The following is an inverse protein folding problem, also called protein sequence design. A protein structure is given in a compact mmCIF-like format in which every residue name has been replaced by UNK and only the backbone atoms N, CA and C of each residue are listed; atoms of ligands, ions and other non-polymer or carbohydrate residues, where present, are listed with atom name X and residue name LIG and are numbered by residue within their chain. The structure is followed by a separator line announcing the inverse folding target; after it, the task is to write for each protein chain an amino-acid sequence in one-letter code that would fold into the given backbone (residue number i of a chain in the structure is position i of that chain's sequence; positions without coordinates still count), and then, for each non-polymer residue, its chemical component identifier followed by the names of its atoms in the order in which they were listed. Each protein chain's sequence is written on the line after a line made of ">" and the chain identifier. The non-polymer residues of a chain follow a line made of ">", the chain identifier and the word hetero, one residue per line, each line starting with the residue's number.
data_IF_069770283283
#
_entry.id   IF_069770283283
#
_cell.length_a   1.000
_cell.length_b   1.000
_cell.length_c   1.000
_cell.angle_alpha   90.00
_cell.angle_beta   90.00
_cell.angle_gamma   90.00
#
_symmetry.space_group_name_H-M   'P 1'
#
loop_
_entity.id
_entity.type
_entity.pdbx_description
1 polymer ?
#
# COMPACT_ATOMS: atom_id res chain seq x y z
N UNK A 1 -28.30 -3.07 97.56
CA UNK A 1 -28.99 -2.82 96.77
C UNK A 1 -27.87 -2.68 95.47
N UNK A 2 -27.24 -3.30 94.49
CA UNK A 2 -25.91 -2.76 93.83
C UNK A 2 -26.70 -3.12 92.36
N UNK A 3 -27.02 -1.85 91.80
CA UNK A 3 -27.41 -1.44 89.87
C UNK A 3 -26.28 -1.88 89.20
N UNK A 4 -25.86 -2.83 88.21
CA UNK A 4 -25.13 -2.25 87.09
C UNK A 4 -25.50 -2.04 86.06
N UNK A 5 -24.56 -1.12 85.74
CA UNK A 5 -24.64 -0.70 84.65
C UNK A 5 -24.27 -0.75 83.23
N UNK A 6 -24.85 -1.71 82.40
CA UNK A 6 -24.81 -1.78 80.75
C UNK A 6 -24.65 -1.07 80.04
N UNK A 7 -23.50 -1.30 79.33
CA UNK A 7 -23.27 -0.19 78.01
C UNK A 7 -23.60 -0.43 77.33
N UNK A 8 -24.49 -0.27 76.65
CA UNK A 8 -24.77 -0.33 75.27
C UNK A 8 -23.76 0.15 74.05
N UNK A 9 -22.25 -0.56 73.28
CA UNK A 9 -21.92 0.02 72.10
C UNK A 9 -22.73 -0.05 70.82
N UNK A 10 -23.10 1.00 70.18
CA UNK A 10 -24.19 1.21 68.76
C UNK A 10 -23.00 1.18 68.08
N UNK A 11 -23.31 0.10 67.67
CA UNK A 11 -22.24 0.12 66.09
C UNK A 11 -22.75 0.90 64.81
N UNK A 12 -22.01 2.34 64.12
CA UNK A 12 -22.32 2.63 63.28
C UNK A 12 -22.16 2.16 62.06
N UNK A 13 -22.53 1.66 61.05
CA UNK A 13 -22.15 1.36 59.86
C UNK A 13 -22.21 2.20 58.97
N UNK A 14 -20.83 2.67 58.38
CA UNK A 14 -20.83 3.50 57.17
C UNK A 14 -21.34 2.88 55.84
N UNK A 15 -22.02 3.21 54.98
CA UNK A 15 -22.44 2.32 53.93
C UNK A 15 -21.06 3.21 52.96
N UNK A 16 -20.27 2.57 52.33
CA UNK A 16 -19.30 2.94 51.56
C UNK A 16 -20.10 2.88 49.96
N UNK A 17 -20.15 4.48 50.03
CA UNK A 17 -20.89 4.43 48.60
C UNK A 17 -19.38 4.42 47.53
N UNK A 18 -19.77 3.77 46.53
CA UNK A 18 -18.30 3.74 45.23
C UNK A 18 -19.50 4.19 44.57
N UNK A 19 -19.04 5.37 43.89
CA UNK A 19 -18.73 6.24 42.99
C UNK A 19 -18.45 5.95 41.97
N UNK A 20 -18.61 4.71 41.21
CA UNK A 20 -18.26 4.59 39.53
C UNK A 20 -18.18 5.99 38.71
N UNK A 21 -16.80 6.84 38.92
CA UNK A 21 -16.57 6.93 37.49
C UNK A 21 -17.05 6.07 36.35
N UNK A 22 -18.47 6.47 35.73
CA UNK A 22 -18.35 5.57 34.09
C UNK A 22 -17.88 7.17 32.98
N UNK A 23 -16.39 6.71 33.29
CA UNK A 23 -15.65 7.30 31.85
C UNK A 23 -16.33 6.95 30.64
N UNK A 24 -17.25 8.16 30.02
CA UNK A 24 -17.55 8.02 29.22
C UNK A 24 -16.45 8.06 28.16
N UNK A 25 -16.84 6.85 27.49
CA UNK A 25 -15.74 6.88 26.05
C UNK A 25 -16.43 7.86 25.18
N UNK A 26 -15.64 9.02 24.73
CA UNK A 26 -16.19 10.64 23.77
C UNK A 26 -16.15 8.96 22.62
N UNK A 27 -17.06 9.20 21.45
CA UNK A 27 -16.53 8.35 20.26
C UNK A 27 -15.29 9.45 20.11
N UNK A 28 -14.39 8.38 19.29
CA UNK A 28 -13.24 9.25 18.84
C UNK A 28 -13.82 10.13 17.38
N UNK A 29 -13.48 11.04 17.35
CA UNK A 29 -13.80 12.21 16.16
C UNK A 29 -13.40 11.04 14.75
N UNK A 30 -13.99 11.05 13.91
CA UNK A 30 -13.65 9.88 12.53
C UNK A 30 -12.56 11.15 11.79
N UNK A 31 -11.89 10.16 11.59
CA UNK A 31 -10.62 10.94 10.73
C UNK A 31 -11.01 12.10 9.40
N UNK A 32 -10.27 12.93 9.60
CA UNK A 32 -10.90 13.91 8.91
C UNK A 32 -9.87 14.47 7.75
N UNK A 33 -9.97 15.08 6.67
CA UNK A 33 -9.18 15.74 5.83
C UNK A 33 -8.77 17.12 6.34
N UNK A 34 -7.89 17.41 7.01
CA UNK A 34 -7.21 18.81 7.71
C UNK A 34 -6.29 19.50 6.98
N UNK A 35 -7.12 20.64 7.20
CA UNK A 35 -6.06 21.83 6.51
C UNK A 35 -5.03 22.40 7.47
N UNK A 36 -4.19 21.84 7.03
CA UNK A 36 -1.92 22.55 8.22
C UNK A 36 -1.86 23.71 7.10
N UNK A 37 -1.75 24.63 7.98
CA UNK A 37 -0.76 25.84 8.14
C UNK A 37 0.45 26.05 8.48
N UNK A 38 1.42 26.64 7.90
CA UNK A 38 2.52 26.72 8.38
C UNK A 38 3.46 26.06 8.69
N UNK A 39 3.19 24.62 7.29
CA UNK A 39 4.60 23.96 7.14
C UNK A 39 5.54 23.49 6.57
N UNK A 40 5.90 25.25 6.46
CA UNK A 40 7.23 25.44 5.68
C UNK A 40 7.45 26.05 4.52
N UNK A 41 8.44 26.16 3.98
CA UNK A 41 8.40 26.78 2.62
C UNK A 41 7.53 26.64 1.26
N UNK A 42 7.06 27.32 1.05
CA UNK A 42 5.57 27.36 -0.04
C UNK A 42 5.63 28.49 -1.10
N UNK A 43 6.49 28.42 -2.11
CA UNK A 43 6.80 29.80 -2.71
C UNK A 43 5.75 29.90 -3.81
N UNK A 44 4.79 28.91 -3.63
CA UNK A 44 3.36 29.30 -4.50
C UNK A 44 1.66 29.31 -4.28
N UNK A 45 2.22 29.76 -2.76
CA UNK A 45 0.60 29.72 -1.97
C UNK A 45 0.33 28.11 -2.22
N UNK A 46 0.74 27.36 -2.07
CA UNK A 46 -0.35 25.96 -2.24
C UNK A 46 -0.86 25.75 -1.12
N UNK A 47 -1.95 24.86 -1.00
CA UNK A 47 -2.87 24.63 0.76
C UNK A 47 -2.30 23.21 0.88
N UNK A 48 -1.86 23.11 2.03
CA UNK A 48 -1.40 21.66 2.48
C UNK A 48 -2.81 20.62 3.30
N UNK A 49 -2.92 19.54 2.68
CA UNK A 49 -4.48 19.49 3.41
C UNK A 49 -3.47 17.59 4.28
N UNK A 50 -3.96 17.61 5.43
CA UNK A 50 -3.46 16.07 5.41
C UNK A 50 -4.36 15.22 6.10
N UNK A 51 -4.61 13.70 5.74
CA UNK A 51 -5.50 12.82 6.19
C UNK A 51 -4.58 11.93 6.99
N UNK A 52 -4.97 11.93 8.55
CA UNK A 52 -4.38 10.75 9.12
C UNK A 52 -5.47 9.62 9.72
N UNK A 53 -5.55 8.31 9.82
CA UNK A 53 -6.16 7.93 9.68
C UNK A 53 -6.40 7.64 11.04
N UNK A 54 -7.58 7.00 12.08
CA UNK A 54 -8.42 6.70 13.28
C UNK A 54 -6.41 5.41 13.50
N UNK A 55 -6.30 4.05 12.65
CA UNK A 55 -5.77 3.53 13.05
C UNK A 55 -4.44 3.53 12.35
N UNK A 56 -3.28 4.37 12.65
CA UNK A 56 -2.32 5.18 11.54
C UNK A 56 -1.40 3.74 12.32
N UNK A 57 -0.39 3.36 11.42
CA UNK A 57 0.46 2.04 11.70
C UNK A 57 1.73 2.37 12.22
N UNK A 58 2.55 1.68 13.11
CA UNK A 58 3.78 2.31 13.42
C UNK A 58 4.85 3.05 12.85
N UNK A 59 4.73 2.39 11.67
CA UNK A 59 5.49 2.82 10.48
C UNK A 59 5.11 3.31 9.67
N UNK A 60 4.02 4.42 9.45
CA UNK A 60 3.15 4.83 8.67
C UNK A 60 3.87 5.18 6.97
N UNK A 61 3.38 4.13 5.59
CA UNK A 61 3.64 4.49 4.20
C UNK A 61 3.18 6.61 4.46
N UNK A 62 3.49 7.00 3.39
CA UNK A 62 3.10 8.32 3.02
C UNK A 62 2.77 8.49 1.48
N UNK A 63 1.72 8.93 1.49
CA UNK A 63 0.81 8.79 -0.25
C UNK A 63 1.16 10.39 -0.31
N UNK A 64 1.47 11.18 -1.37
CA UNK A 64 1.14 12.59 -1.90
C UNK A 64 0.16 11.99 -2.57
N UNK A 65 -1.10 12.99 -2.40
CA UNK A 65 -2.16 11.96 -3.33
C UNK A 65 -2.47 13.66 -4.56
N UNK A 66 -1.91 14.02 -5.76
CA UNK A 66 -1.93 15.28 -6.25
C UNK A 66 -3.28 15.75 -7.56
N UNK A 67 -3.85 16.18 -7.11
CA UNK A 67 -5.30 16.97 -8.03
C UNK A 67 -4.83 17.18 -9.28
N UNK A 68 -6.01 16.81 -10.19
CA UNK A 68 -6.58 17.67 -11.23
C UNK A 68 -6.40 19.00 -11.65
N UNK A 69 -6.19 19.50 -12.85
CA UNK A 69 -6.37 21.07 -12.99
C UNK A 69 -8.03 21.35 -12.78
N UNK A 70 -8.20 22.38 -12.37
CA UNK A 70 -9.41 22.82 -11.45
C UNK A 70 -10.51 21.78 -10.31
N UNK A 71 -9.26 21.00 -9.91
CA UNK A 71 -9.28 20.38 -8.63
C UNK A 71 -9.26 20.73 -7.37
N UNK A 72 -9.46 20.27 -6.42
CA UNK A 72 -9.38 20.46 -5.43
C UNK A 72 -8.72 19.06 -4.45
N UNK A 73 -8.37 19.41 -3.12
CA UNK A 73 -7.97 18.83 -2.02
C UNK A 73 -9.39 18.04 -1.54
N UNK A 74 -10.22 18.22 -1.61
CA UNK A 74 -11.43 17.97 -1.05
C UNK A 74 -12.29 17.44 -2.26
N UNK A 75 -11.65 17.96 -3.41
CA UNK A 75 -12.55 17.24 -4.68
C UNK A 75 -11.83 15.42 -5.35
N UNK A 76 -10.69 15.80 -4.70
CA UNK A 76 -9.62 14.81 -5.32
C UNK A 76 -10.23 13.93 -4.12
N UNK A 77 -9.79 14.13 -2.81
CA UNK A 77 -10.15 12.96 -1.75
C UNK A 77 -11.22 12.26 -1.54
N UNK A 78 -12.40 13.25 -1.97
CA UNK A 78 -13.84 12.60 -1.41
C UNK A 78 -14.19 11.98 -2.79
N UNK A 79 -13.61 12.20 -4.00
CA UNK A 79 -13.99 11.91 -5.40
C UNK A 79 -13.28 10.88 -5.78
N UNK A 80 -12.41 10.57 -7.12
CA UNK A 80 -12.07 9.90 -7.95
C UNK A 80 -10.58 9.26 -7.11
N UNK A 81 -10.33 9.72 -5.83
CA UNK A 81 -8.94 9.21 -5.12
C UNK A 81 -9.53 8.91 -4.05
N UNK A 82 -10.97 8.26 -4.12
CA UNK A 82 -11.56 7.87 -2.23
C UNK A 82 -10.89 6.77 -2.18
N UNK A 83 -10.52 5.74 -2.93
CA UNK A 83 -10.07 4.60 -2.88
C UNK A 83 -8.80 4.16 -1.94
N UNK A 84 -7.78 5.77 -2.43
CA UNK A 84 -6.63 5.55 -1.72
C UNK A 84 -7.23 5.89 0.07
N UNK A 85 -8.07 6.82 0.19
CA UNK A 85 -8.19 6.71 2.14
C UNK A 85 -8.93 5.77 2.21
N UNK A 86 -9.79 5.18 1.61
CA UNK A 86 -10.30 3.92 2.01
C UNK A 86 -8.95 3.00 2.61
N UNK A 87 -8.22 2.74 1.55
CA UNK A 87 -6.96 2.22 1.86
C UNK A 87 -6.17 2.55 2.90
N UNK A 88 -5.98 3.67 3.14
CA UNK A 88 -5.31 4.44 4.31
C UNK A 88 -6.14 4.17 5.68
N UNK A 89 -6.99 4.34 5.59
CA UNK A 89 -8.13 3.35 6.98
C UNK A 89 -7.61 1.74 7.27
N UNK A 90 -7.66 1.39 5.76
CA UNK A 90 -7.33 -0.36 6.41
C UNK A 90 -5.62 -0.52 6.43
N UNK A 91 -4.64 0.28 5.95
CA UNK A 91 -3.58 -0.13 5.98
C UNK A 91 -2.66 1.14 7.14
N UNK A 92 -3.22 1.75 7.24
CA UNK A 92 -2.89 2.51 8.28
C UNK A 92 -2.04 3.65 7.58
N UNK A 93 -1.64 3.81 6.52
CA UNK A 93 -0.81 5.13 6.05
C UNK A 93 -1.13 6.58 5.39
N UNK A 94 -0.72 7.80 5.54
CA UNK A 94 -1.01 8.82 6.08
C UNK A 94 -1.14 9.57 4.24
N UNK A 95 -2.40 10.77 4.05
CA UNK A 95 -2.01 10.60 3.09
C UNK A 95 -2.07 12.37 2.60
N UNK A 96 -0.79 13.37 2.46
CA UNK A 96 -0.89 14.57 2.09
C UNK A 96 -1.53 15.00 0.56
N UNK A 97 -2.33 15.97 0.75
CA UNK A 97 -3.24 16.30 -0.58
C UNK A 97 -2.58 17.83 -0.94
N UNK A 98 -1.56 18.12 -1.35
CA UNK A 98 -1.80 19.60 -1.83
C UNK A 98 -2.49 20.42 -3.01
N UNK A 99 -2.70 21.12 -2.78
CA UNK A 99 -4.27 22.24 -3.81
C UNK A 99 -3.56 23.21 -4.00
N UNK A 100 -3.30 23.46 -5.41
CA UNK A 100 -2.51 23.93 -6.11
C UNK A 100 -4.48 25.16 -6.34
N UNK A 101 -3.66 26.73 -5.64
CA UNK A 101 -4.37 27.61 -5.14
C UNK A 101 -4.65 28.71 -6.55
N UNK A 102 -3.89 28.56 -7.57
CA UNK A 102 -3.77 29.58 -8.70
C UNK A 102 -5.27 29.55 -9.78
N UNK A 103 -5.66 30.57 -10.94
CA UNK A 103 -6.01 30.45 -11.71
C UNK A 103 -6.17 28.83 -12.48
N UNK A 104 -7.39 28.17 -12.64
CA UNK A 104 -7.47 26.85 -13.35
C UNK A 104 -7.02 25.69 -12.38
N UNK A 105 -6.53 25.83 -11.22
CA UNK A 105 -5.96 25.22 -9.87
C UNK A 105 -5.11 24.06 -10.92
N UNK A 106 -4.68 24.16 -11.82
CA UNK A 106 -3.24 23.09 -12.42
C UNK A 106 -1.80 23.46 -11.37
N UNK A 107 -1.02 22.62 -11.33
CA UNK A 107 0.11 22.64 -10.63
C UNK A 107 1.30 22.86 -11.95
N UNK A 108 2.38 23.75 -11.08
CA UNK A 108 3.51 24.36 -12.26
C UNK A 108 4.33 23.24 -12.32
N UNK A 109 4.09 22.46 -13.78
CA UNK A 109 4.97 21.83 -14.41
C UNK A 109 6.17 22.30 -15.65
N UNK A 110 5.80 23.51 -15.95
CA UNK A 110 6.62 24.43 -17.00
C UNK A 110 7.20 25.44 -16.85
N UNK A 111 7.63 25.87 -15.57
CA UNK A 111 8.75 26.71 -15.56
C UNK A 111 9.90 26.21 -15.11
N UNK A 112 10.86 27.02 -15.49
CA UNK A 112 12.15 26.86 -15.23
C UNK A 112 12.39 26.36 -13.58
N UNK A 113 11.45 27.10 -12.74
CA UNK A 113 11.76 26.85 -10.86
C UNK A 113 10.88 25.41 -10.85
N UNK A 114 10.19 25.26 -11.69
CA UNK A 114 9.21 23.85 -10.98
C UNK A 114 9.80 22.75 -11.62
N UNK A 115 10.49 22.45 -12.40
CA UNK A 115 11.65 21.78 -13.30
C UNK A 115 13.16 21.78 -12.33
N UNK A 116 13.12 21.79 -11.39
CA UNK A 116 14.27 21.85 -10.81
C UNK A 116 14.07 21.44 -9.55
N UNK A 117 14.85 20.43 -8.68
CA UNK A 117 14.83 20.14 -7.15
C UNK A 117 15.34 21.48 -6.44
N UNK A 118 14.71 21.72 -5.43
CA UNK A 118 14.44 23.08 -4.77
C UNK A 118 14.53 24.84 -5.32
N UNK A 119 14.38 24.31 -6.87
CA UNK A 119 14.24 25.66 -7.78
C UNK A 119 13.30 26.79 -7.10
N UNK A 120 12.30 26.28 -6.42
CA UNK A 120 11.22 27.93 -5.54
C UNK A 120 9.86 27.52 -6.46
N UNK A 121 9.50 26.23 -6.86
CA UNK A 121 7.80 26.42 -7.24
C UNK A 121 7.12 25.03 -6.67
N UNK A 122 6.06 24.78 -7.30
CA UNK A 122 5.02 23.88 -6.35
C UNK A 122 5.87 22.24 -5.92
N UNK A 123 6.74 21.77 -6.63
CA UNK A 123 7.52 20.69 -6.12
C UNK A 123 8.02 21.40 -5.01
N UNK A 124 8.58 22.39 -4.81
CA UNK A 124 9.39 22.63 -3.35
C UNK A 124 8.53 22.61 -2.30
N UNK A 125 7.38 23.64 -2.48
CA UNK A 125 5.94 23.65 -1.69
C UNK A 125 5.73 22.04 -1.39
N UNK A 126 5.60 20.88 -2.20
CA UNK A 126 4.92 19.83 -2.19
C UNK A 126 6.04 19.06 -1.25
N UNK A 127 7.52 19.33 -0.87
CA UNK A 127 8.80 18.81 -0.52
C UNK A 127 8.47 19.17 0.78
N UNK A 128 8.01 20.87 1.20
CA UNK A 128 8.05 20.83 2.47
C UNK A 128 6.83 20.18 3.33
N UNK A 129 5.67 20.18 2.79
CA UNK A 129 4.60 19.62 3.38
C UNK A 129 4.52 18.08 3.80
N UNK A 130 5.72 17.28 2.74
CA UNK A 130 6.24 16.10 2.97
C UNK A 130 7.24 15.95 4.16
N UNK A 131 7.68 16.99 4.35
CA UNK A 131 9.08 16.71 5.30
C UNK A 131 8.12 17.83 6.80
N UNK A 132 6.85 18.19 6.66
CA UNK A 132 6.12 18.53 7.70
C UNK A 132 5.57 17.16 8.66
N UNK A 133 5.08 16.08 7.66
CA UNK A 133 4.66 15.06 7.54
C UNK A 133 5.60 14.19 8.52
N UNK A 134 6.81 14.15 7.77
CA UNK A 134 8.00 13.34 8.21
C UNK A 134 8.28 13.78 9.77
N UNK A 135 8.44 15.11 10.00
CA UNK A 135 8.91 15.42 11.26
C UNK A 135 7.67 15.08 12.26
N UNK A 136 6.25 15.05 12.15
CA UNK A 136 5.68 14.84 12.79
C UNK A 136 4.62 13.28 13.27
N UNK A 137 4.91 12.62 12.34
CA UNK A 137 5.06 10.69 12.20
C UNK A 137 6.10 10.20 11.94
N UNK A 138 6.26 9.10 12.43
CA UNK A 138 7.90 8.09 12.19
C UNK A 138 7.15 7.78 10.65
N UNK A 139 7.32 8.66 9.80
CA UNK A 139 6.58 7.88 8.39
C UNK A 139 7.76 6.79 8.08
N UNK A 140 7.73 5.87 7.24
CA UNK A 140 8.77 4.91 6.88
C UNK A 140 9.49 5.77 5.53
N UNK A 141 10.92 6.26 5.37
CA UNK A 141 11.85 7.12 4.51
C UNK A 141 11.41 5.83 3.21
N UNK A 142 11.65 4.72 3.47
CA UNK A 142 11.31 3.71 2.08
C UNK A 142 10.06 3.64 1.55
N UNK A 143 9.09 4.33 2.20
CA UNK A 143 7.49 4.07 1.75
C UNK A 143 7.10 5.59 1.40
N UNK A 144 7.60 6.53 1.19
CA UNK A 144 7.05 7.55 0.31
C UNK A 144 6.86 7.55 -1.14
N UNK A 145 5.18 7.70 -1.40
CA UNK A 145 4.84 7.37 -2.87
C UNK A 145 4.17 8.67 -3.10
N UNK A 146 4.02 8.81 -4.17
CA UNK A 146 2.91 9.67 -5.25
C UNK A 146 2.08 9.21 -5.97
N UNK A 147 0.79 9.52 -6.22
CA UNK A 147 -0.02 9.58 -7.51
C UNK A 147 -0.65 10.92 -7.50
N UNK A 148 -0.92 10.52 -8.85
CA UNK A 148 -2.08 12.09 -9.45
C UNK A 148 -2.50 11.57 -10.81
N UNK A 149 -3.40 12.56 -10.79
CA UNK A 149 -4.28 12.49 -12.23
C UNK A 149 -4.12 14.14 -12.80
N UNK A 150 -4.07 13.60 -14.37
CA UNK A 150 -4.11 14.98 -15.27
C UNK A 150 -2.67 15.81 -14.82
N UNK A 151 -3.28 17.14 -14.53
CA UNK A 151 -2.12 17.74 -13.67
C UNK A 151 -1.36 17.20 -12.94
N UNK A 152 -1.94 16.46 -11.68
CA UNK A 152 -1.59 16.35 -10.85
C UNK A 152 -0.34 15.04 -11.07
N UNK A 153 -0.79 13.73 -12.33
CA UNK A 153 0.08 12.99 -12.92
C UNK A 153 1.46 13.43 -13.44
N UNK A 154 1.17 15.06 -14.65
CA UNK A 154 2.46 15.46 -14.53
C UNK A 154 3.38 15.95 -13.37
N UNK A 155 2.64 16.68 -12.42
CA UNK A 155 3.67 16.88 -11.21
C UNK A 155 3.90 15.80 -10.57
N UNK A 156 3.50 14.70 -9.96
CA UNK A 156 3.94 12.99 -10.25
C UNK A 156 5.17 12.47 -10.59
N UNK A 157 5.41 13.06 -12.07
CA UNK A 157 6.37 12.67 -12.92
C UNK A 157 7.35 13.50 -12.71
N UNK A 158 7.25 14.88 -12.41
CA UNK A 158 8.56 16.26 -11.69
C UNK A 158 8.55 15.57 -10.56
N UNK A 159 7.84 15.11 -9.51
CA UNK A 159 8.41 15.28 -8.25
C UNK A 159 9.45 13.35 -8.04
N UNK A 160 8.87 12.65 -8.87
CA UNK A 160 9.57 11.33 -8.73
C UNK A 160 11.20 11.64 -9.21
N UNK A 161 11.02 12.11 -10.61
CA UNK A 161 12.54 13.32 -11.19
C UNK A 161 13.03 13.77 -10.35
N UNK A 162 12.61 14.87 -9.77
CA UNK A 162 13.01 16.02 -8.79
C UNK A 162 14.15 15.47 -7.62
N UNK A 163 13.25 14.39 -6.68
CA UNK A 163 13.50 13.87 -5.72
C UNK A 163 13.40 11.82 -5.18
N UNK A 164 14.32 11.56 -6.17
CA UNK A 164 14.11 9.93 -6.72
C UNK A 164 15.23 9.46 -5.42
N UNK A 165 15.22 10.08 -4.55
CA UNK A 165 15.84 9.95 -3.44
C UNK A 165 14.89 9.90 -2.08
N UNK A 166 13.87 10.50 -2.28
CA UNK A 166 12.31 10.43 -1.36
C UNK A 166 11.33 9.82 -1.45
N UNK A 167 11.13 9.56 -2.62
CA UNK A 167 9.80 8.96 -3.86
C UNK A 167 10.29 7.77 -3.89
N UNK A 168 9.81 6.59 -3.28
CA UNK A 168 10.92 5.10 -3.73
C UNK A 168 9.51 4.51 -4.76
N UNK A 169 8.64 4.87 -5.09
CA UNK A 169 7.35 4.65 -6.24
C UNK A 169 6.71 6.01 -6.45
N UNK A 170 5.93 5.91 -7.76
CA UNK A 170 4.74 6.71 -8.08
C UNK A 170 3.86 5.80 -9.25
N UNK A 171 3.28 6.69 -9.08
CA UNK A 171 1.37 6.48 -10.18
C UNK A 171 0.69 7.13 -10.72
N UNK A 172 0.97 7.64 -11.70
CA UNK A 172 0.73 8.85 -13.01
C UNK A 172 -0.52 8.02 -13.47
N UNK A 173 -1.09 8.94 -13.72
CA UNK A 173 -2.81 9.07 -14.70
C UNK A 173 -3.18 9.84 -15.18
N UNK A 174 -2.98 9.21 -16.80
CA UNK A 174 -2.67 10.69 -18.04
C UNK A 174 -1.86 11.54 -17.50
N UNK A 175 -0.61 11.53 -17.62
CA UNK A 175 0.25 12.09 -17.23
C UNK A 175 1.30 12.56 -18.71
N UNK A 176 2.12 12.75 -18.76
CA UNK A 176 3.26 13.69 -19.87
C UNK A 176 4.68 13.42 -19.00
N UNK A 177 5.33 12.81 -19.94
CA UNK A 177 7.07 13.07 -19.52
C UNK A 177 7.67 14.43 -18.39
N UNK A 178 7.91 14.14 -17.44
CA UNK A 178 8.97 15.39 -16.81
C UNK A 178 9.59 15.77 -17.63
N UNK A 179 9.56 16.99 -17.80
CA UNK A 179 9.96 18.40 -18.23
C UNK A 179 9.31 18.60 -19.57
N UNK A 180 8.25 17.70 -20.02
CA UNK A 180 7.65 17.28 -21.17
C UNK A 180 6.90 19.78 -21.61
N UNK A 181 6.19 19.81 -20.22
CA UNK A 181 5.56 21.31 -20.43
C UNK A 181 6.71 21.91 -20.55
N UNK A 182 7.59 22.11 -20.10
CA UNK A 182 8.88 23.41 -20.12
C UNK A 182 8.48 24.73 -20.95
N UNK A 183 8.40 25.62 -20.72
CA UNK A 183 7.59 26.65 -21.09
C UNK A 183 9.30 27.69 -21.08
N UNK A 184 9.65 28.86 -21.52
CA UNK A 184 10.15 29.69 -21.80
C UNK A 184 9.95 31.31 -21.45
N UNK A 185 8.39 31.14 -22.08
CA UNK A 185 7.65 32.47 -21.97
C UNK A 185 7.00 32.63 -20.67
N UNK A 186 6.62 31.94 -19.56
CA UNK A 186 6.09 31.77 -18.40
C UNK A 186 4.43 31.54 -18.59
N UNK A 187 4.38 30.74 -20.01
CA UNK A 187 3.35 29.84 -19.82
C UNK A 187 2.98 28.87 -18.73
N UNK A 188 2.07 28.64 -18.33
CA UNK A 188 2.36 27.24 -17.96
C UNK A 188 1.27 26.20 -18.75
N UNK A 189 1.12 26.34 -20.01
CA UNK A 189 0.42 25.19 -20.98
C UNK A 189 1.37 25.23 -22.04
N UNK A 190 1.78 24.05 -22.80
CA UNK A 190 2.73 23.93 -23.61
C UNK A 190 1.62 22.54 -24.69
N UNK A 191 0.94 23.21 -25.80
CA UNK A 191 0.27 22.59 -26.65
C UNK A 191 0.96 21.74 -27.74
N UNK A 192 1.84 21.64 -27.87
CA UNK A 192 2.78 20.70 -28.39
C UNK A 192 2.95 19.80 -27.30
N UNK A 193 3.17 19.88 -26.55
CA UNK A 193 3.30 18.67 -25.66
C UNK A 193 2.04 18.18 -25.37
N UNK A 194 0.90 18.31 -24.71
CA UNK A 194 -0.42 18.35 -24.73
C UNK A 194 -0.79 17.83 -25.62
N UNK A 195 -0.86 18.17 -27.29
CA UNK A 195 -1.00 16.97 -28.49
C UNK A 195 0.00 16.18 -28.08
N UNK A 196 0.80 15.31 -27.97
CA UNK A 196 1.25 14.63 -28.24
C UNK A 196 2.38 14.64 -29.34
N UNK A 197 2.71 15.77 -29.78
CA UNK A 197 3.83 16.19 -30.65
C UNK A 197 5.12 15.57 -30.38
N UNK A 198 5.70 16.44 -29.06
CA UNK A 198 6.87 16.24 -28.70
C UNK A 198 7.53 14.40 -28.78
N UNK A 199 8.46 14.14 -29.59
CA UNK A 199 8.60 13.30 -29.48
C UNK A 199 10.29 12.99 -29.05
N UNK A 200 10.95 12.23 -28.31
CA UNK A 200 12.36 11.75 -28.00
C UNK A 200 12.30 10.46 -28.38
N UNK A 201 13.71 10.36 -28.35
CA UNK A 201 14.41 9.15 -28.09
C UNK A 201 14.41 9.27 -26.45
N UNK A 202 14.41 7.44 -26.19
CA UNK A 202 14.91 7.57 -24.85
C UNK A 202 15.49 8.29 -23.65
N UNK A 203 17.21 8.23 -24.26
CA UNK A 203 17.85 8.78 -23.91
C UNK A 203 18.25 10.13 -23.66
N UNK A 204 17.69 11.12 -24.52
CA UNK A 204 17.20 12.59 -24.21
C UNK A 204 15.97 13.19 -22.85
N UNK A 205 15.06 11.97 -23.32
CA UNK A 205 14.06 12.17 -22.05
C UNK A 205 14.48 11.74 -20.81
N UNK A 206 15.74 10.71 -20.83
CA UNK A 206 16.26 9.94 -19.64
C UNK A 206 16.82 11.88 -18.96
N UNK A 207 18.05 11.86 -20.05
CA UNK A 207 19.19 13.52 -19.55
C UNK A 207 18.08 14.41 -19.37
N UNK A 208 16.94 14.49 -19.87
CA UNK A 208 15.73 16.26 -19.43
C UNK A 208 15.63 15.62 -17.35
N UNK A 209 15.16 14.40 -17.35
CA UNK A 209 14.85 14.06 -16.10
C UNK A 209 15.94 14.33 -15.03
N UNK A 210 17.00 13.44 -16.10
CA UNK A 210 18.17 13.68 -15.14
C UNK A 210 18.51 15.52 -14.80
N UNK A 211 18.60 15.99 -15.74
CA UNK A 211 18.81 17.96 -15.47
C UNK A 211 17.84 18.40 -14.18
N UNK A 212 17.21 17.75 -13.64
CA UNK A 212 16.35 18.54 -12.69
C UNK A 212 16.65 18.23 -11.29
N UNK A 213 17.48 17.07 -11.38
CA UNK A 213 18.64 16.63 -10.30
C UNK A 213 20.14 16.57 -10.42
N UNK A 214 20.57 17.58 -11.10
CA UNK A 214 22.02 17.23 -11.15
C UNK A 214 22.54 16.57 -10.43
N UNK A 215 23.98 15.51 -10.97
CA UNK A 215 24.89 14.58 -9.87
C UNK A 215 23.93 13.62 -8.88
N UNK A 216 22.86 12.98 -9.48
CA UNK A 216 22.20 12.27 -8.37
C UNK A 216 22.76 11.18 -8.99
N UNK A 217 23.10 10.11 -8.42
CA UNK A 217 23.61 8.82 -9.40
C UNK A 217 22.54 7.41 -8.63
N UNK A 218 21.81 7.33 -7.64
CA UNK A 218 20.96 6.79 -7.17
C UNK A 218 20.12 6.02 -8.15
N UNK A 219 19.21 5.52 -7.36
CA UNK A 219 17.97 4.80 -8.24
C UNK A 219 17.12 5.60 -8.37
N UNK A 220 16.55 5.71 -9.21
CA UNK A 220 15.03 6.46 -9.88
C UNK A 220 13.93 5.51 -9.31
N UNK A 221 12.77 5.88 -8.72
CA UNK A 221 11.17 5.01 -8.20
C UNK A 221 10.57 4.43 -8.97
N UNK A 222 10.04 3.36 -8.92
CA UNK A 222 8.87 2.78 -9.65
C UNK A 222 8.14 3.57 -10.13
N UNK A 223 8.04 3.28 -10.99
CA UNK A 223 6.69 4.08 -12.01
C UNK A 223 5.75 3.43 -12.54
N UNK A 224 4.42 3.52 -12.22
CA UNK A 224 3.05 2.75 -13.00
C UNK A 224 2.84 4.32 -13.76
N UNK A 225 2.42 4.15 -15.09
CA UNK A 225 1.78 4.88 -15.98
C UNK A 225 0.60 4.28 -16.60
N UNK A 226 -0.56 5.06 -16.28
CA UNK A 226 -1.76 4.70 -16.61
C UNK A 226 -2.65 5.91 -18.01
N UNK A 227 -3.31 5.15 -19.14
CA UNK A 227 -3.61 5.96 -20.17
C UNK A 227 -4.15 5.53 -20.96
N UNK A 228 -5.26 6.28 -21.47
CA UNK A 228 -6.52 6.25 -22.22
C UNK A 228 -5.99 6.01 -23.80
N UNK A 229 -6.38 5.43 -24.46
CA UNK A 229 -6.06 5.52 -25.73
C UNK A 229 -6.76 6.72 -27.29
N UNK A 230 -8.26 7.09 -26.19
CA UNK A 230 -8.37 8.00 -27.07
C UNK A 230 -7.98 9.67 -26.56
N UNK A 231 -7.63 9.59 -25.57
CA UNK A 231 -6.82 10.83 -24.72
C UNK A 231 -6.60 11.80 -25.79
N UNK A 232 -6.89 12.78 -25.73
CA UNK A 232 -7.25 14.05 -26.51
C UNK A 232 -6.66 15.20 -25.63
N UNK A 233 -6.58 15.62 -24.70
CA UNK A 233 -6.47 16.16 -23.48
C UNK A 233 -4.96 16.50 -23.50
N UNK A 234 -4.29 15.44 -23.01
CA UNK A 234 -2.66 14.65 -22.88
C UNK A 234 -2.65 14.18 -23.37
N UNK A 235 -2.46 13.90 -24.80
CA UNK A 235 -2.52 12.53 -26.06
C UNK A 235 -1.84 11.80 -25.92
N UNK A 236 -2.18 10.73 -26.06
CA UNK A 236 -1.90 8.95 -25.88
C UNK A 236 -0.69 8.90 -26.43
N UNK A 237 0.35 9.59 -26.94
CA UNK A 237 1.76 9.42 -27.84
C UNK A 237 2.35 9.66 -26.41
N UNK A 238 1.74 10.37 -25.49
CA UNK A 238 2.34 11.15 -24.09
C UNK A 238 3.16 9.53 -23.33
N UNK A 239 2.03 8.47 -23.59
CA UNK A 239 2.18 7.48 -22.68
C UNK A 239 3.55 6.73 -23.14
N UNK A 240 3.65 6.64 -24.47
CA UNK A 240 4.70 5.61 -25.06
C UNK A 240 6.47 6.37 -24.39
N UNK A 241 6.07 7.90 -24.53
CA UNK A 241 6.93 8.95 -24.29
C UNK A 241 7.60 8.78 -22.67
N UNK A 242 6.43 8.69 -22.01
CA UNK A 242 6.48 8.60 -20.30
C UNK A 242 7.18 6.87 -20.47
N UNK A 243 7.15 5.86 -20.81
CA UNK A 243 7.91 5.21 -21.05
C UNK A 243 9.23 4.95 -21.20
N UNK A 244 9.30 5.63 -22.55
CA UNK A 244 10.71 5.77 -22.78
C UNK A 244 11.58 6.22 -21.69
N UNK A 245 11.32 7.36 -20.89
CA UNK A 245 11.69 8.32 -19.79
C UNK A 245 12.15 7.47 -19.22
N UNK A 246 11.19 6.31 -17.88
CA UNK A 246 11.15 6.02 -17.38
C UNK A 246 12.06 4.62 -17.58
N UNK A 247 12.00 4.34 -18.36
CA UNK A 247 12.87 3.01 -18.32
C UNK A 247 14.46 3.25 -18.99
N UNK A 248 14.34 4.20 -19.68
CA UNK A 248 16.21 5.11 -19.48
C UNK A 248 16.61 5.36 -18.35
N UNK A 249 15.88 6.13 -17.59
CA UNK A 249 16.36 6.79 -15.57
C UNK A 249 16.32 5.10 -15.01
N UNK A 250 15.90 4.14 -15.56
CA UNK A 250 16.23 2.88 -14.82
C UNK A 250 17.18 2.08 -15.39
N UNK A 251 17.43 2.53 -16.88
CA UNK A 251 18.73 1.18 -17.08
C UNK A 251 18.14 -0.08 -17.45
N UNK A 252 16.82 0.30 -18.11
CA UNK A 252 15.97 -0.63 -18.98
C UNK A 252 15.69 -0.85 -20.18
N UNK A 253 15.47 -2.00 -20.80
CA UNK A 253 14.63 -2.28 -22.06
C UNK A 253 13.36 -1.53 -22.53
N UNK A 254 13.85 -1.01 -23.67
CA UNK A 254 12.28 -0.56 -23.73
C UNK A 254 11.12 -1.67 -24.21
N UNK A 255 11.65 -2.70 -24.65
CA UNK A 255 11.04 -4.32 -24.89
C UNK A 255 10.22 -4.81 -23.20
N UNK A 256 9.39 -4.77 -23.37
CA UNK A 256 8.28 -5.47 -22.43
C UNK A 256 8.93 -6.52 -21.56
N UNK A 257 9.32 -7.11 -20.41
CA UNK A 257 9.45 -8.20 -19.75
C UNK A 257 8.37 -9.23 -19.75
N UNK A 258 7.14 -8.57 -19.46
CA UNK A 258 5.90 -8.96 -19.64
C UNK A 258 4.93 -7.97 -19.93
N UNK A 259 3.67 -8.92 -20.54
CA UNK A 259 2.36 -8.46 -20.94
C UNK A 259 1.18 -9.29 -21.22
N UNK A 260 0.31 -8.44 -20.23
CA UNK A 260 -0.93 -9.30 -20.34
C UNK A 260 -2.10 -8.12 -20.26
N UNK A 261 -3.53 -8.83 -20.06
CA UNK A 261 -5.02 -8.28 -20.11
C UNK A 261 -5.33 -8.29 -18.89
N UNK A 262 -5.43 -7.18 -17.84
CA UNK A 262 -6.14 -7.64 -16.53
C UNK A 262 -7.57 -7.59 -16.65
N UNK A 263 -7.83 -6.61 -17.64
CA UNK A 263 -9.18 -6.22 -17.91
C UNK A 263 -9.49 -6.94 -20.06
N UNK A 264 -10.03 -7.19 -20.40
CA UNK A 264 -10.65 -7.38 -21.70
C UNK A 264 -10.10 -5.87 -22.21
N UNK A 265 -10.45 -4.43 -21.73
CA UNK A 265 -10.16 -3.10 -22.50
C UNK A 265 -8.31 -3.00 -22.42
N UNK A 266 -7.59 -3.86 -21.40
CA UNK A 266 -6.34 -3.62 -20.77
C UNK A 266 -5.81 -3.75 -21.44
N UNK A 267 -4.85 -3.10 -21.60
CA UNK A 267 -3.09 -3.74 -22.02
C UNK A 267 -2.01 -3.27 -20.95
N UNK A 268 -1.40 -4.47 -20.29
CA UNK A 268 -0.45 -4.27 -19.39
C UNK A 268 0.63 -4.50 -19.38
N UNK A 269 1.82 -3.43 -19.54
CA UNK A 269 3.30 -4.28 -20.07
C UNK A 269 4.57 -3.71 -18.49
N UNK A 270 4.93 -4.40 -18.19
CA UNK A 270 6.15 -4.37 -17.15
C UNK A 270 7.50 -4.81 -18.05
N UNK A 271 8.52 -3.67 -17.13
CA UNK A 271 9.98 -3.25 -17.99
C UNK A 271 10.88 -3.50 -16.31
N UNK A 272 11.66 -4.87 -16.74
CA UNK A 272 12.72 -4.61 -15.81
C UNK A 272 12.08 -6.50 -14.99
N UNK A 273 11.50 -6.04 -14.35
CA UNK A 273 10.58 -7.54 -13.60
C UNK A 273 9.29 -7.87 -14.17
N UNK A 274 8.84 -8.87 -13.31
CA UNK A 274 7.32 -9.20 -13.97
C UNK A 274 6.52 -9.15 -12.56
N UNK A 275 6.84 -9.02 -11.78
CA UNK A 275 6.14 -8.64 -10.34
C UNK A 275 5.05 -7.55 -10.32
N UNK A 276 4.31 -7.38 -8.89
CA UNK A 276 3.33 -6.40 -8.87
C UNK A 276 4.24 -5.17 -8.54
N UNK A 277 5.10 -4.97 -8.37
CA UNK A 277 5.76 -3.59 -8.47
C UNK A 277 7.11 -3.99 -8.86
N UNK A 278 6.81 -3.79 -10.09
CA UNK A 278 7.78 -3.90 -11.83
C UNK A 278 8.39 -2.51 -11.43
N UNK A 279 9.80 -2.60 -12.19
CA UNK A 279 10.08 -1.25 -12.31
C UNK A 279 9.70 -0.20 -12.84
N UNK A 280 8.90 -0.62 -13.90
CA UNK A 280 8.33 0.62 -14.95
C UNK A 280 7.09 -0.22 -14.96
N UNK A 281 6.26 0.12 -14.96
CA UNK A 281 4.43 -0.78 -15.73
C UNK A 281 3.68 0.25 -16.53
N UNK A 282 3.24 -0.04 -17.87
CA UNK A 282 2.91 0.72 -18.55
C UNK A 282 1.50 0.12 -18.62
N UNK A 283 0.02 0.77 -18.34
CA UNK A 283 -1.37 0.28 -18.17
C UNK A 283 -2.31 1.57 -19.46
N UNK A 284 -2.18 0.71 -20.46
CA UNK A 284 -3.07 1.69 -21.30
C UNK A 284 -4.64 0.98 -21.20
N UNK A 285 -5.43 2.17 -21.62
CA UNK A 285 -6.89 1.57 -21.84
C UNK A 285 -7.75 1.47 -23.00
N UNK A 286 -8.11 0.31 -23.69
CA UNK A 286 -8.66 1.06 -25.24
C UNK A 286 -9.91 1.60 -25.21
N UNK A 287 -9.70 2.90 -25.89
CA UNK A 287 -11.78 3.45 -26.30
C UNK A 287 -11.41 4.48 -25.17
N UNK A 288 -11.04 4.51 -24.05
CA UNK A 288 -11.01 5.98 -22.93
C UNK A 288 -10.40 6.74 -23.31
N UNK A 289 -11.04 8.49 -23.13
CA UNK A 289 -10.17 9.45 -22.83
C UNK A 289 -9.62 9.60 -21.55
N UNK A 290 -9.32 11.14 -21.37
CA UNK A 290 -9.24 12.01 -20.21
C UNK A 290 -10.07 11.55 -19.05
N UNK A 291 -10.36 10.30 -18.60
CA UNK A 291 -11.56 10.10 -17.59
C UNK A 291 -10.48 9.32 -16.55
N UNK A 292 -9.54 8.85 -16.35
CA UNK A 292 -8.38 7.98 -15.56
C UNK A 292 -8.27 8.83 -14.35
N UNK A 293 -8.23 8.17 -12.86
CA UNK A 293 -8.60 6.51 -12.95
C UNK A 293 -9.95 6.66 -13.01
N UNK A 294 -10.77 5.28 -13.45
CA UNK A 294 -11.88 4.80 -13.23
C UNK A 294 -11.85 3.68 -12.30
N UNK A 295 -13.36 3.47 -11.84
CA UNK A 295 -13.36 2.34 -10.66
C UNK A 295 -12.68 0.74 -10.60
N UNK A 296 -11.65 0.38 -9.87
CA UNK A 296 -11.20 -0.38 -9.95
C UNK A 296 -9.88 -0.43 -10.38
N UNK A 297 -9.45 0.60 -10.65
CA UNK A 297 -8.28 1.17 -11.07
C UNK A 297 -7.26 1.55 -9.92
N UNK A 298 -7.24 2.05 -8.99
CA UNK A 298 -6.76 2.05 -7.95
C UNK A 298 -6.47 1.57 -6.97
N UNK A 299 -7.20 0.31 -7.50
CA UNK A 299 -6.45 -1.14 -5.90
C UNK A 299 -4.83 -1.42 -6.76
N UNK A 300 -5.08 -1.62 -8.28
CA UNK A 300 -3.64 -1.76 -9.04
C UNK A 300 -2.56 -0.96 -8.39
N UNK A 301 -3.07 0.36 -8.28
CA UNK A 301 -1.61 1.28 -8.18
C UNK A 301 -1.56 1.21 -6.64
N UNK A 302 -2.55 1.30 -5.77
CA UNK A 302 -2.38 0.99 -4.16
C UNK A 302 -1.15 -0.22 -3.71
N UNK A 303 -1.52 -1.71 -4.66
CA UNK A 303 -0.57 -2.07 -4.38
C UNK A 303 1.15 -2.17 -5.40
N UNK A 304 0.99 -1.62 -6.25
CA UNK A 304 2.43 -1.03 -6.79
C UNK A 304 2.83 -0.45 -6.34
N UNK A 305 2.29 0.53 -5.48
CA UNK A 305 2.76 1.42 -4.69
C UNK A 305 3.30 0.70 -3.05
N UNK A 306 2.95 -0.30 -3.22
CA UNK A 306 3.05 -0.85 -1.93
C UNK A 306 2.31 -0.41 0.01
N UNK A 307 1.46 0.42 -0.65
CA UNK A 307 0.50 0.84 0.21
C UNK A 307 -0.70 -0.30 0.74
N UNK A 308 -0.83 -1.26 0.23
CA UNK A 308 -1.17 -2.39 1.01
C UNK A 308 -0.90 -3.43 1.28
N UNK A 309 0.66 -2.86 1.69
CA UNK A 309 1.74 -4.06 2.71
C UNK A 309 1.92 -3.48 4.24
N UNK A 310 1.08 -4.49 5.07
CA UNK A 310 1.51 -4.15 6.56
C UNK A 310 2.94 -3.00 6.77
N UNK A 311 2.67 -2.70 7.97
CA UNK A 311 4.00 -1.67 7.83
C UNK A 311 4.62 -2.82 9.05
N UNK A 312 5.91 -3.34 8.37
CA UNK A 312 6.78 -4.15 9.47
C UNK A 312 7.65 -3.20 10.46
N UNK A 313 7.19 -3.05 11.27
CA UNK A 313 7.31 -2.76 12.85
C UNK A 313 6.47 -3.16 14.18
N UNK A 314 7.48 -3.47 15.05
CA UNK A 314 6.75 -3.73 16.50
C UNK A 314 6.26 -2.87 17.03
N UNK A 315 5.10 -2.79 17.42
CA UNK A 315 4.17 -1.74 18.42
C UNK A 315 4.99 -1.92 19.69
N UNK A 316 6.00 -0.67 19.80
CA UNK A 316 6.21 -0.77 21.64
C UNK A 316 4.94 -0.22 22.39
N UNK A 317 4.53 -0.35 23.16
CA UNK A 317 3.33 0.28 24.20
C UNK A 317 4.63 0.53 25.11
N UNK A 318 3.92 1.81 25.29
CA UNK A 318 5.37 2.56 26.45
C UNK A 318 4.57 2.47 28.25
N UNK A 319 5.33 0.98 28.26
CA UNK A 319 5.54 1.12 29.77
C UNK A 319 6.42 1.32 30.18
N UNK A 320 6.08 2.98 31.33
CA UNK A 320 7.49 3.13 32.06
C UNK A 320 7.70 1.90 33.33
N UNK A 321 8.89 1.88 32.92
CA UNK A 321 9.54 0.98 34.43
C UNK A 321 10.67 1.11 34.35
N UNK A 322 11.03 0.99 35.96
CA UNK A 322 12.27 1.68 36.80
C UNK A 322 13.28 1.08 36.48
N UNK A 323 14.49 1.48 36.40
CA UNK A 323 16.00 1.45 35.95
C UNK A 323 16.71 0.28 36.80
N UNK A 324 17.53 -0.90 36.76
CA UNK A 324 18.32 -1.54 37.00
C UNK A 324 19.51 -2.05 35.68
N UNK A 325 20.33 -2.25 35.98
CA UNK A 325 22.26 -2.14 35.29
C UNK A 325 22.14 -3.68 35.04
N UNK A 326 23.36 -3.72 34.33
CA UNK A 326 23.22 -4.68 32.90
C UNK A 326 24.35 -5.93 33.59
N UNK A 327 24.05 -7.14 33.30
CA UNK A 327 25.15 -7.89 33.25
C UNK A 327 25.15 -8.45 31.32
N UNK A 328 25.77 -8.12 30.81
CA UNK A 328 25.97 -8.85 29.80
C UNK A 328 27.06 -10.27 29.28
N UNK A 329 26.00 -10.90 27.96
CA UNK A 329 26.40 -11.69 26.85
C UNK A 329 25.60 -12.52 26.45
N UNK A 330 26.12 -13.16 25.36
CA UNK A 330 26.40 -12.48 24.35
C UNK A 330 25.37 -13.18 22.73
N UNK A 331 25.94 -12.64 22.03
CA UNK A 331 25.17 -12.21 20.44
C UNK A 331 25.03 -13.21 20.23
N UNK A 332 23.75 -13.68 19.32
CA UNK A 332 23.42 -14.75 18.48
C UNK A 332 22.93 -14.04 17.21
N UNK A 333 23.59 -13.95 15.60
CA UNK A 333 22.76 -13.64 14.85
C UNK A 333 21.65 -14.39 14.14
N UNK A 334 20.44 -13.47 13.93
CA UNK A 334 19.15 -14.15 13.18
C UNK A 334 19.53 -14.19 11.82
N UNK A 335 19.69 -15.93 11.89
CA UNK A 335 19.75 -15.90 10.12
C UNK A 335 17.81 -16.04 10.16
N UNK A 336 17.81 -15.17 8.89
CA UNK A 336 16.49 -15.25 8.07
C UNK A 336 16.50 -17.14 8.08
N UNK A 337 15.41 -17.71 8.95
CA UNK A 337 15.26 -19.13 8.47
C UNK A 337 13.31 -18.62 8.35
N UNK A 338 12.87 -18.96 7.70
CA UNK A 338 11.48 -19.35 7.56
C UNK A 338 11.01 -20.17 8.57
N UNK A 339 10.07 -19.83 9.91
CA UNK A 339 9.95 -21.32 10.83
C UNK A 339 8.53 -21.87 10.59
N UNK A 340 8.73 -23.07 10.41
CA UNK A 340 8.11 -23.83 10.32
C UNK A 340 6.84 -24.58 11.37
N UNK A 341 5.81 -24.48 10.79
CA UNK A 341 4.77 -24.73 12.48
C UNK A 341 3.26 -25.13 11.65
N UNK A 342 2.50 -25.40 12.73
CA UNK A 342 1.10 -26.04 12.43
C UNK A 342 0.53 -24.59 12.31
N UNK A 343 -0.78 -24.69 10.87
CA UNK A 343 -2.00 -23.55 10.79
C UNK A 343 -2.89 -24.28 11.62
N UNK A 344 -3.40 -23.53 12.17
CA UNK A 344 -4.78 -24.02 12.73
C UNK A 344 -5.65 -22.96 12.52
N UNK A 345 -7.02 -23.51 12.23
CA UNK A 345 -8.44 -22.39 12.47
C UNK A 345 -9.01 -22.24 13.51
N UNK A 346 -9.05 -21.06 13.22
CA UNK A 346 -9.60 -20.51 14.74
C UNK A 346 -10.86 -20.61 15.27
N UNK A 347 -11.77 -21.14 14.66
CA UNK A 347 -13.05 -21.75 15.08
C UNK A 347 -13.19 -23.00 15.46
N UNK A 348 -12.13 -23.86 14.79
CA UNK A 348 -12.07 -24.89 14.96
C UNK A 348 -11.41 -25.98 16.02
N UNK A 349 -9.88 -24.80 16.41
CA UNK A 349 -8.56 -25.62 17.18
C UNK A 349 -7.83 -26.80 15.90
N UNK A 350 -8.58 -26.86 15.52
CA UNK A 350 -7.89 -27.91 14.41
C UNK A 350 -6.97 -27.49 13.04
N UNK A 351 -5.81 -28.18 12.70
CA UNK A 351 -4.80 -27.67 12.15
C UNK A 351 -5.61 -28.27 10.12
N UNK A 352 -4.50 -27.55 9.36
CA UNK A 352 -4.99 -27.54 7.96
C UNK A 352 -3.79 -28.73 8.09
N UNK A 353 -4.16 -29.92 7.28
CA UNK A 353 -4.17 -31.01 7.30
C UNK A 353 -3.79 -32.20 5.74
N UNK A 354 -2.94 -32.52 5.25
CA UNK A 354 -2.89 -33.29 3.83
C UNK A 354 -3.58 -34.74 4.56
N UNK A 355 -4.47 -34.80 4.45
CA UNK A 355 -5.14 -36.26 3.71
C UNK A 355 -4.44 -37.47 4.03
N UNK A 356 -4.71 -38.65 4.63
CA UNK A 356 -3.87 -39.68 4.39
C UNK A 356 -1.78 -39.46 4.41
N UNK A 357 -1.45 -37.97 4.94
CA UNK A 357 -0.03 -37.75 4.32
C UNK A 357 -0.02 -37.86 3.08
N UNK A 358 -0.55 -38.11 1.74
CA UNK A 358 0.03 -38.26 0.74
C UNK A 358 0.49 -37.16 0.75
N UNK A 359 1.28 -37.33 -1.03
CA UNK A 359 1.64 -36.38 -1.82
C UNK A 359 1.94 -36.14 -3.18
N UNK A 360 0.06 -36.46 -3.34
CA UNK A 360 0.11 -36.42 -4.54
C UNK A 360 -0.94 -34.91 -4.89
N UNK A 361 -0.48 -34.86 -6.12
CA UNK A 361 -1.06 -33.43 -6.50
C UNK A 361 -2.23 -33.67 -6.97
N UNK A 362 -2.79 -32.09 -6.39
CA UNK A 362 -4.43 -31.97 -6.53
C UNK A 362 -5.17 -32.34 -4.92
N UNK A 363 -4.05 -33.36 -4.09
CA UNK A 363 -5.40 -33.61 -2.81
C UNK A 363 -5.44 -32.54 -2.62
N UNK A 364 -6.54 -32.17 -1.82
CA UNK A 364 -7.33 -31.04 -1.12
C UNK A 364 -7.51 -31.55 0.53
N UNK A 365 -6.51 -30.43 1.14
CA UNK A 365 -6.61 -30.06 2.42
C UNK A 365 -7.88 -30.29 3.29
N UNK A 366 -7.81 -29.93 4.56
CA UNK A 366 -8.88 -30.50 5.09
C UNK A 366 -8.26 -29.73 6.83
N UNK A 367 -9.34 -29.81 7.58
CA UNK A 367 -9.37 -29.83 8.97
C UNK A 367 -9.18 -31.23 9.79
N UNK A 368 -8.22 -31.44 10.32
CA UNK A 368 -8.01 -32.48 11.77
C UNK A 368 -7.29 -32.37 12.91
N UNK A 369 -7.67 -32.98 13.90
CA UNK A 369 -7.26 -32.83 15.03
C UNK A 369 -5.81 -32.66 14.99
N UNK A 370 -4.64 -31.53 15.39
CA UNK A 370 -3.15 -31.24 15.60
C UNK A 370 -2.80 -32.84 15.91
N UNK A 371 -2.15 -33.30 15.56
CA UNK A 371 -1.02 -34.22 15.74
C UNK A 371 0.36 -34.27 15.99
N UNK A 372 0.82 -32.86 15.18
CA UNK A 372 2.28 -32.74 14.94
C UNK A 372 3.18 -33.41 14.05
N UNK A 373 2.39 -34.08 13.19
CA UNK A 373 2.92 -35.29 11.82
C UNK A 373 3.34 -33.89 10.87
N UNK A 374 4.36 -34.24 9.92
CA UNK A 374 4.57 -33.47 8.57
C UNK A 374 3.87 -33.31 7.80
N UNK A 375 2.40 -33.90 7.55
CA UNK A 375 1.59 -33.06 6.53
C UNK A 375 0.89 -32.43 7.34
N UNK A 376 0.92 -31.86 8.56
CA UNK A 376 0.06 -30.59 9.27
C UNK A 376 1.48 -29.36 9.71
N UNK A 377 2.85 -29.74 8.81
CA UNK A 377 3.62 -28.86 9.26
C UNK A 377 3.73 -28.19 8.24
N UNK A 378 3.56 -26.28 8.33
CA UNK A 378 3.79 -25.60 7.06
C UNK A 378 4.93 -24.90 7.64
N UNK A 379 5.83 -24.77 5.89
CA UNK A 379 6.58 -23.54 6.07
C UNK A 379 6.25 -22.24 5.37
N UNK A 380 6.16 -20.75 5.63
CA UNK A 380 6.34 -19.89 4.47
C UNK A 380 7.62 -19.52 3.85
N UNK A 381 7.70 -18.64 2.61
CA UNK A 381 8.86 -18.75 1.89
C UNK A 381 9.04 -17.33 1.71
N UNK A 382 9.77 -16.87 1.42
CA UNK A 382 10.50 -15.26 0.98
C UNK A 382 9.51 -15.36 -0.43
N UNK A 383 9.35 -16.08 -1.44
CA UNK A 383 8.42 -15.62 -2.42
C UNK A 383 6.94 -16.02 -2.02
N UNK A 384 6.41 -16.25 -1.01
CA UNK A 384 5.00 -16.26 -0.55
C UNK A 384 4.42 -17.42 -1.09
N UNK A 385 4.79 -18.68 -0.71
CA UNK A 385 4.53 -19.84 -1.04
C UNK A 385 4.64 -20.56 0.80
N UNK A 386 2.98 -21.04 0.88
CA UNK A 386 2.79 -21.92 2.20
C UNK A 386 3.22 -23.30 1.85
N UNK A 387 4.44 -24.02 2.34
CA UNK A 387 5.12 -25.27 1.66
C UNK A 387 4.73 -26.42 2.82
N UNK A 388 4.33 -27.26 2.17
CA UNK A 388 4.68 -28.86 3.01
C UNK A 388 5.76 -29.84 2.65
N UNK A 389 6.08 -30.48 3.21
CA UNK A 389 6.83 -31.48 2.71
C UNK A 389 8.15 -31.27 1.91
N UNK A 390 8.42 -29.56 2.08
CA UNK A 390 9.10 -28.75 1.34
C UNK A 390 9.20 -28.67 -0.29
N UNK A 391 8.49 -29.64 -0.92
CA UNK A 391 8.33 -29.90 -1.74
C UNK A 391 6.90 -29.25 -2.62
N UNK A 392 6.05 -29.37 -2.14
CA UNK A 392 4.37 -29.01 -2.14
C UNK A 392 4.02 -27.80 -1.80
N UNK A 393 3.26 -27.33 -2.47
CA UNK A 393 2.50 -26.13 -2.33
C UNK A 393 1.58 -25.45 -2.24
N UNK A 394 0.84 -24.87 -0.87
CA UNK A 394 -0.64 -24.58 -0.67
C UNK A 394 -0.69 -24.22 -1.90
N UNK A 395 -2.04 -24.62 -2.95
CA UNK A 395 -2.10 -24.30 -4.11
C UNK A 395 -3.84 -24.11 -4.18
N UNK A 396 -4.55 -22.89 -4.81
CA UNK A 396 -5.67 -22.71 -5.01
C UNK A 396 -6.30 -23.38 -6.64
N UNK A 397 -7.11 -24.40 -6.46
CA UNK A 397 -7.09 -24.89 -7.59
C UNK A 397 -8.43 -24.21 -8.70
N UNK A 398 -8.18 -23.02 -8.59
CA UNK A 398 -9.21 -21.99 -9.45
C UNK A 398 -8.96 -20.84 -8.77
N UNK A 399 -10.21 -19.82 -8.99
CA UNK A 399 -10.31 -18.70 -8.43
C UNK A 399 -11.45 -17.79 -7.98
N UNK A 400 -12.34 -18.75 -8.23
CA UNK A 400 -13.75 -18.16 -7.83
C UNK A 400 -14.09 -19.13 -6.33
N UNK A 401 -15.42 -18.24 -5.70
CA UNK A 401 -15.89 -19.21 -4.63
C UNK A 401 -15.91 -20.59 -4.42
N UNK A 402 -15.35 -21.27 -3.54
CA UNK A 402 -16.13 -22.93 -3.54
C UNK A 402 -14.79 -23.63 -4.09
N UNK A 403 -13.49 -23.00 -4.38
CA UNK A 403 -12.44 -23.60 -5.42
C UNK A 403 -11.57 -24.39 -4.20
N UNK A 404 -11.19 -25.12 -4.66
CA UNK A 404 -10.65 -26.47 -3.55
C UNK A 404 -9.11 -25.61 -3.73
N UNK A 405 -8.51 -25.47 -1.98
CA UNK A 405 -7.38 -25.83 -1.82
C UNK A 405 -6.95 -26.76 -1.48
N UNK A 406 -5.66 -26.72 -2.14
CA UNK A 406 -5.23 -28.37 -2.43
C UNK A 406 -3.07 -28.31 -2.06
N UNK A 407 -3.12 -29.53 -2.08
CA UNK A 407 -1.09 -29.72 -2.19
C UNK A 407 -1.37 -29.30 -3.98
N UNK A 408 0.04 -29.13 -4.22
CA UNK A 408 0.69 -29.17 -5.69
C UNK A 408 2.38 -29.00 -5.85
N UNK A 409 2.75 -29.52 -6.69
CA UNK A 409 4.04 -29.71 -6.66
C UNK A 409 4.38 -28.00 -7.23
N UNK A 410 5.44 -27.45 -6.13
CA UNK A 410 5.94 -25.62 -6.29
C UNK A 410 6.23 -25.74 -8.13
N UNK A 411 5.33 -24.92 -8.45
CA UNK A 411 5.33 -24.30 -9.80
C UNK A 411 6.12 -22.81 -9.80
N UNK A 412 5.65 -21.94 -8.50
CA UNK A 412 5.60 -20.69 -8.51
C UNK A 412 5.00 -19.69 -8.90
N UNK A 413 4.39 -20.86 -9.38
CA UNK A 413 2.59 -19.91 -9.94
C UNK A 413 2.01 -18.85 -8.76
N UNK A 414 1.14 -17.78 -9.49
CA UNK A 414 0.33 -16.84 -8.75
C UNK A 414 -0.60 -17.43 -7.59
N UNK A 415 -1.41 -18.65 -8.21
CA UNK A 415 -2.17 -19.58 -7.44
C UNK A 415 -1.80 -20.58 -6.30
N UNK A 416 -0.62 -20.67 -5.89
CA UNK A 416 0.40 -20.54 -4.95
C UNK A 416 1.17 -19.71 -4.41
N UNK A 417 0.73 -19.14 -4.47
CA UNK A 417 1.20 -17.46 -3.58
C UNK A 417 -0.10 -16.77 -2.49
N UNK A 418 0.72 -16.87 -1.15
CA UNK A 418 -0.55 -16.94 -0.14
C UNK A 418 -0.10 -15.40 0.94
N UNK A 419 -1.03 -14.61 1.13
CA UNK A 419 -0.94 -13.28 1.85
C UNK A 419 -1.37 -14.10 3.25
N UNK A 420 -0.58 -13.74 4.37
CA UNK A 420 -0.67 -14.10 5.63
C UNK A 420 -1.49 -12.91 6.26
N UNK A 421 -2.53 -12.53 6.95
CA UNK A 421 -3.13 -11.11 7.04
C UNK A 421 -2.82 -11.02 8.90
N UNK A 422 -2.92 -10.13 9.09
CA UNK A 422 -2.82 -9.65 10.60
C UNK A 422 -3.92 -9.87 11.02
N UNK A 423 -5.21 -9.73 10.43
CA UNK A 423 -6.40 -10.09 11.05
C UNK A 423 -6.74 -11.82 11.07
N UNK A 424 -5.55 -12.53 11.04
CA UNK A 424 -5.64 -13.77 10.75
C UNK A 424 -6.32 -14.70 10.01
N UNK A 425 -6.25 -13.81 8.75
CA UNK A 425 -6.82 -14.54 7.58
C UNK A 425 -5.99 -14.70 6.70
N UNK A 426 -5.88 -15.59 5.56
CA UNK A 426 -4.80 -16.42 5.03
C UNK A 426 -5.64 -15.65 3.42
N UNK A 427 -4.86 -15.05 2.18
CA UNK A 427 -5.32 -15.18 1.20
C UNK A 427 -4.74 -15.04 -0.19
N UNK A 428 -5.42 -15.52 -0.92
CA UNK A 428 -5.04 -16.26 -2.45
C UNK A 428 -4.42 -14.81 -3.04
N UNK A 429 -2.72 -14.72 -3.51
CA UNK A 429 -2.25 -13.92 -4.20
C UNK A 429 -2.97 -13.41 -5.99
N UNK A 430 -3.32 -14.58 -6.20
CA UNK A 430 -4.26 -14.68 -7.52
C UNK A 430 -5.55 -13.71 -7.26
N UNK A 431 -6.79 -14.44 -6.23
CA UNK A 431 -7.69 -14.46 -6.13
C UNK A 431 -8.21 -13.36 -5.24
N UNK A 432 -7.22 -13.08 -4.46
CA UNK A 432 -8.01 -12.07 -3.03
C UNK A 432 -9.05 -12.58 -2.34
N UNK A 433 -9.13 -13.99 -2.14
CA UNK A 433 -10.32 -14.68 -1.67
C UNK A 433 -9.50 -15.24 -0.44
N UNK A 434 -9.89 -15.51 0.55
CA UNK A 434 -10.08 -16.50 1.74
C UNK A 434 -9.72 -17.55 1.60
N UNK A 435 -8.59 -18.40 2.60
CA UNK A 435 -8.97 -19.47 3.19
C UNK A 435 -9.79 -19.58 4.10
N UNK A 436 -10.95 -20.71 3.14
CA UNK A 436 -12.23 -20.62 4.38
C UNK A 436 -12.29 -22.05 4.76
N UNK A 437 -12.99 -22.60 5.99
CA UNK A 437 -13.61 -23.82 6.26
C UNK A 437 -14.46 -23.99 5.48
N UNK A 438 -14.96 -24.93 4.71
CA UNK A 438 -16.22 -24.74 3.82
C UNK A 438 -17.43 -25.34 5.05
N UNK A 439 -18.29 -24.52 4.53
CA UNK A 439 -19.90 -24.51 5.37
C UNK A 439 -19.18 -23.76 6.98
N UNK A 440 -18.73 -23.16 7.10
CA UNK A 440 -18.55 -22.62 8.46
C UNK A 440 -18.23 -23.76 9.38
N UNK A 441 -18.10 -25.61 9.03
CA UNK A 441 -17.94 -26.30 9.60
C UNK A 441 -16.52 -26.43 10.67
N UNK A 442 -16.29 -27.22 11.87
CA UNK A 442 -15.39 -27.44 12.40
C UNK A 442 -14.63 -29.12 12.47
N UNK A 443 -15.62 -29.19 12.11
CA UNK A 443 -15.46 -31.14 12.03
C UNK A 443 -14.02 -31.65 11.76
N UNK A 444 -13.42 -32.81 11.86
CA UNK A 444 -12.25 -33.68 11.20
C UNK A 444 -12.80 -33.76 9.81
N UNK A 445 -12.34 -33.89 8.82
CA UNK A 445 -12.58 -33.58 7.26
C UNK A 445 -13.34 -32.54 6.59
N UNK A 446 -13.51 -31.41 7.30
CA UNK A 446 -13.67 -30.26 6.81
C UNK A 446 -12.89 -29.69 5.74
N UNK A 447 -13.24 -29.79 4.47
CA UNK A 447 -12.59 -29.11 3.28
C UNK A 447 -12.45 -27.53 3.64
N UNK A 448 -11.27 -27.68 3.21
CA UNK A 448 -10.91 -25.82 2.54
C UNK A 448 -10.50 -25.52 1.31
N UNK A 449 -11.49 -24.52 1.15
CA UNK A 449 -11.83 -23.40 -0.13
C UNK A 449 -11.52 -22.08 0.05
N UNK A 450 -11.56 -21.59 -1.54
CA UNK A 450 -11.29 -20.18 -1.54
C UNK A 450 -12.89 -19.57 -1.01
N UNK A 451 -13.06 -18.64 -0.22
CA UNK A 451 -14.22 -17.60 -0.31
C UNK A 451 -14.20 -16.25 0.09
N UNK A 452 -15.00 -15.77 -0.71
CA UNK A 452 -14.98 -14.06 -0.28
C UNK A 452 -14.98 -13.64 1.35
N UNK A 453 -13.76 -12.90 1.65
CA UNK A 453 -13.33 -12.51 2.86
C UNK A 453 -14.39 -11.54 3.55
N UNK A 454 -15.16 -12.50 4.67
CA UNK A 454 -16.48 -11.87 5.14
C UNK A 454 -15.94 -11.61 6.64
N UNK A 455 -14.31 -12.14 7.32
CA UNK A 455 -14.25 -11.69 8.85
C UNK A 455 -15.02 -12.72 9.50
N UNK A 456 -15.52 -14.34 9.16
CA UNK A 456 -15.70 -15.22 9.90
C UNK A 456 -14.66 -15.57 10.64
N UNK A 457 -14.56 -16.62 11.59
CA UNK A 457 -14.07 -16.46 12.28
C UNK A 457 -13.37 -18.71 11.57
N UNK A 458 -14.55 -18.92 10.69
CA UNK A 458 -14.01 -20.25 9.88
C UNK A 458 -13.20 -19.72 8.75
N UNK A 459 -12.73 -18.55 8.74
CA UNK A 459 -11.43 -17.75 8.10
C UNK A 459 -10.35 -17.04 8.58
N UNK A 460 -10.38 -17.66 9.81
CA UNK A 460 -9.44 -16.83 10.35
C UNK A 460 -8.22 -18.35 11.25
N UNK A 461 -7.07 -18.14 10.90
CA UNK A 461 -6.02 -18.89 11.50
C UNK A 461 -5.01 -18.29 12.54
N UNK A 462 -4.33 -19.30 13.19
CA UNK A 462 -3.18 -18.65 14.30
C UNK A 462 -2.31 -19.43 13.44
N UNK A 463 -0.83 -19.53 12.86
CA UNK A 463 0.44 -20.38 12.73
C UNK A 463 1.25 -19.82 13.72
N UNK A 464 1.61 -20.97 13.93
CA UNK A 464 2.78 -21.19 15.36
C UNK A 464 4.18 -21.80 14.27
N UNK A 465 4.89 -20.63 14.39
CA UNK A 465 6.11 -20.71 13.28
C UNK A 465 6.93 -21.11 14.29
#
# INVERSE_FOLDING_TARGET
>A
VKRRLRSLLAAVSLPLVLVGMLLAAHPAAAATLTRITGFGTNPTNLNMYLYVPDRVAARPALLVLVHYCSGSASGIFNGNGHDYVTAADRYGYIIVVPEATRSGSCFDVSTPAALRRDGGSDSTGIMAMVNYTRQRYNVDPGRIVVSGFSSGAMMTNVLAAEYPDVFSAASAFSGVPAGCFATNDGSLWNSQCSGGQITKTAQQWGDQARAMYPGYTGRYPRMQLWHGTTDTTLHYNNFGEEIKQWTNLNGLSQTPAFTDHPQSSWTRTRYGNTGTQATVEGISISGVGHQLPMSGQLAYAISFLGLDAPSTSPSATPTVTPTVTPTVTPSTTPTSGGGSGAIKGVASGRCVDVPGATQTDGTQVQLWDCNGQTNQTWSSTSASEIRVYGNKCLDAGGTGNGAKIQIYSCHGGTNQKWRVNSDGSITGVQSGLCIDASGAATANGTKLQLYSCHGGTNQKWTWSR
#
